data_IF_580141587332
#
_entry.id   IF_580141587332
#
_cell.length_a   1.000
_cell.length_b   1.000
_cell.length_c   1.000
_cell.angle_alpha   90.00
_cell.angle_beta   90.00
_cell.angle_gamma   90.00
#
_symmetry.space_group_name_H-M   'P 1'
#
loop_
_entity.id
_entity.type
_entity.pdbx_description
1 polymer ?
#
# COMPACT_ATOMS: atom_id res chain seq x y z
N UNK A 1 -6.86 -4.71 33.88
CA UNK A 1 -6.97 -4.29 32.42
C UNK A 1 -5.76 -4.77 31.98
N UNK A 2 -5.94 -5.86 31.17
CA UNK A 2 -4.67 -6.15 30.14
C UNK A 2 -4.05 -4.90 29.37
N UNK A 3 -2.99 -4.88 29.34
CA UNK A 3 -1.96 -3.78 28.45
C UNK A 3 -1.57 -4.17 27.33
N UNK A 4 -1.27 -5.29 26.78
CA UNK A 4 -0.78 -5.58 25.59
C UNK A 4 -2.15 -7.18 25.13
N UNK A 5 -2.46 -6.98 24.06
CA UNK A 5 -3.39 -8.17 23.30
C UNK A 5 -2.33 -8.89 22.33
N UNK A 6 -2.89 -10.43 22.41
CA UNK A 6 -1.71 -10.82 20.66
C UNK A 6 -2.65 -11.27 20.25
N UNK A 7 -2.44 -10.97 18.74
CA UNK A 7 -3.13 -12.06 18.04
C UNK A 7 -3.08 -11.96 16.90
N UNK A 8 -3.16 -13.42 15.87
CA UNK A 8 -2.51 -13.90 14.56
C UNK A 8 -3.44 -13.14 13.80
N UNK A 9 -2.15 -12.11 13.09
CA UNK A 9 -2.77 -11.06 12.10
C UNK A 9 -1.78 -10.80 10.78
N UNK A 10 -2.51 -11.33 9.28
CA UNK A 10 -1.85 -11.66 8.34
C UNK A 10 -2.62 -9.88 7.05
N UNK A 11 -1.10 -9.34 7.37
CA UNK A 11 -1.42 -8.05 6.42
C UNK A 11 -1.87 -8.31 4.86
N UNK A 12 -1.81 -9.52 4.54
CA UNK A 12 -2.22 -9.82 3.13
C UNK A 12 -3.65 -10.31 3.02
N UNK A 13 -4.01 -10.87 4.03
CA UNK A 13 -5.47 -11.44 4.15
C UNK A 13 -6.48 -10.85 4.82
N UNK A 14 -6.35 -10.36 6.23
CA UNK A 14 -6.99 -9.90 7.38
C UNK A 14 -6.93 -8.81 6.75
N UNK A 15 -8.35 -8.18 7.29
CA UNK A 15 -8.58 -6.41 7.30
C UNK A 15 -8.04 -5.91 8.00
N UNK A 16 -7.57 -4.44 7.88
CA UNK A 16 -6.55 -3.44 8.30
C UNK A 16 -7.57 -3.11 9.71
N UNK A 17 -6.83 -2.86 10.70
CA UNK A 17 -7.38 -2.25 12.35
C UNK A 17 -7.41 -0.99 11.61
N UNK A 18 -8.29 -0.15 12.57
CA UNK A 18 -8.58 1.35 12.12
C UNK A 18 -8.23 2.15 13.08
N UNK A 19 -8.13 3.12 13.08
CA UNK A 19 -8.17 4.40 14.02
C UNK A 19 -6.90 4.10 15.25
N UNK A 20 -5.87 3.64 14.54
CA UNK A 20 -4.65 3.66 15.47
C UNK A 20 -3.88 4.76 15.38
N UNK A 21 -3.08 5.10 16.40
CA UNK A 21 -2.23 6.06 17.01
C UNK A 21 -0.90 5.53 16.48
N UNK A 22 -0.08 4.73 16.75
CA UNK A 22 1.35 4.23 15.93
C UNK A 22 0.90 2.88 15.63
N UNK A 23 1.70 2.81 13.85
CA UNK A 23 1.85 1.14 13.44
C UNK A 23 3.58 1.34 13.65
N UNK A 24 4.10 0.53 14.66
CA UNK A 24 5.74 -0.13 14.00
C UNK A 24 5.74 -1.73 12.84
N UNK A 25 5.69 -1.17 12.02
CA UNK A 25 6.07 -2.02 10.73
C UNK A 25 7.45 -2.22 10.39
N UNK A 26 8.19 -3.19 11.64
CA UNK A 26 9.78 -3.12 11.66
C UNK A 26 10.27 -4.48 10.96
N UNK A 27 11.28 -4.44 10.21
CA UNK A 27 12.11 -5.27 9.30
C UNK A 27 10.94 -6.31 8.70
N UNK A 28 9.70 -6.17 8.47
CA UNK A 28 8.53 -6.73 7.42
C UNK A 28 8.83 -6.27 6.23
N UNK A 29 8.72 -4.98 5.93
CA UNK A 29 8.24 -4.73 4.42
C UNK A 29 9.91 -4.91 3.82
N UNK A 30 10.59 -5.68 3.92
CA UNK A 30 12.20 -5.73 2.89
C UNK A 30 11.62 -7.29 2.28
N UNK A 31 10.80 -7.93 2.98
CA UNK A 31 10.12 -9.36 2.37
C UNK A 31 9.20 -9.32 1.52
N UNK A 32 8.64 -8.01 0.95
CA UNK A 32 7.73 -7.66 0.42
C UNK A 32 8.20 -7.06 -0.43
N UNK A 33 7.55 -8.08 -1.76
CA UNK A 33 8.36 -7.46 -3.27
C UNK A 33 7.65 -5.86 -3.65
N UNK A 34 7.71 -4.67 -4.29
CA UNK A 34 7.78 -3.31 -4.57
C UNK A 34 6.10 -3.39 -4.60
N UNK A 35 5.29 -4.41 -5.80
CA UNK A 35 4.02 -4.57 -5.91
C UNK A 35 3.39 -4.58 -4.68
N UNK A 36 3.70 -5.36 -3.82
CA UNK A 36 2.86 -5.35 -2.45
C UNK A 36 3.02 -4.28 -1.65
N UNK A 37 4.96 -4.28 -1.67
CA UNK A 37 4.74 -2.94 -0.99
C UNK A 37 3.49 -1.36 -1.12
N UNK A 38 3.59 -1.12 -2.36
CA UNK A 38 2.54 -0.38 -2.67
C UNK A 38 1.19 -0.41 -2.30
N UNK A 39 0.82 -1.74 -2.07
CA UNK A 39 -0.98 -1.62 -2.16
C UNK A 39 -0.69 -2.03 -0.04
N UNK A 40 0.16 -2.10 0.54
CA UNK A 40 0.63 -2.09 1.62
C UNK A 40 0.74 -0.53 2.85
N UNK A 41 1.34 0.25 2.01
CA UNK A 41 1.53 1.58 2.56
C UNK A 41 0.60 2.27 2.67
N UNK A 42 -0.40 2.31 1.44
CA UNK A 42 -1.88 3.23 1.87
C UNK A 42 -3.10 2.30 2.71
N UNK A 43 -2.44 1.00 3.16
CA UNK A 43 -3.19 0.43 4.24
C UNK A 43 -2.98 1.01 5.87
N UNK A 44 -1.44 1.40 5.81
CA UNK A 44 -1.26 1.92 6.84
C UNK A 44 -1.28 3.01 7.03
N UNK A 45 -1.86 4.18 6.43
CA UNK A 45 -2.25 5.67 6.43
C UNK A 45 -3.87 5.41 6.41
N UNK A 46 -4.21 4.61 5.94
CA UNK A 46 -5.85 4.13 6.46
C UNK A 46 -6.33 3.76 7.97
N UNK A 47 -5.42 2.82 8.38
CA UNK A 47 -5.52 2.20 9.80
C UNK A 47 -5.02 3.43 11.02
N UNK A 48 -3.95 4.39 10.64
CA UNK A 48 -3.57 5.69 11.36
C UNK A 48 -4.83 6.80 11.27
N UNK A 49 -4.71 7.28 12.75
CA UNK A 49 -5.40 8.32 12.86
C UNK A 49 -4.81 9.67 12.03
N UNK A 50 -5.51 11.08 11.72
CA UNK A 50 -5.13 11.83 11.16
C UNK A 50 -4.19 12.17 12.73
N UNK A 51 -3.03 12.98 12.30
CA UNK A 51 -1.60 12.93 12.78
C UNK A 51 -0.64 12.36 13.69
N UNK A 52 -1.59 10.87 13.24
CA UNK A 52 -0.57 9.53 13.63
C UNK A 52 0.18 8.90 13.39
N UNK A 53 1.31 8.18 13.72
CA UNK A 53 2.98 7.90 13.33
C UNK A 53 2.90 6.69 12.45
N UNK A 54 3.70 6.26 11.80
CA UNK A 54 4.04 4.88 11.20
C UNK A 54 5.92 5.18 11.43
N UNK A 55 6.22 4.05 11.98
CA UNK A 55 7.93 3.55 13.05
C UNK A 55 8.02 2.61 11.91
N UNK A 56 9.02 3.14 11.19
CA UNK A 56 10.04 1.71 10.48
C UNK A 56 11.72 1.29 10.52
N UNK A 57 11.44 -0.06 9.89
CA UNK A 57 13.40 -0.62 10.35
C UNK A 57 13.94 0.43 9.28
N UNK A 58 15.48 0.54 9.60
CA UNK A 58 16.40 1.29 8.89
C UNK A 58 16.42 1.37 7.26
N UNK A 59 15.98 -0.09 6.68
CA UNK A 59 16.02 -0.49 5.41
C UNK A 59 14.67 -0.40 5.15
N UNK A 60 13.71 0.10 5.42
CA UNK A 60 12.64 0.69 4.97
C UNK A 60 12.60 1.77 4.90
N UNK A 61 11.02 2.35 3.81
CA UNK A 61 10.31 3.53 4.10
C UNK A 61 9.30 3.67 3.03
N UNK A 62 9.22 5.03 2.99
CA UNK A 62 7.83 5.00 2.26
C UNK A 62 7.81 6.31 1.40
N UNK A 63 8.91 6.24 0.59
CA UNK A 63 9.32 7.32 -0.40
C UNK A 63 8.91 7.44 -1.54
N UNK A 64 8.18 6.08 -2.33
CA UNK A 64 6.73 6.49 -3.25
C UNK A 64 5.89 7.03 -2.31
N UNK A 65 5.23 6.92 -1.74
CA UNK A 65 4.52 7.39 -1.01
C UNK A 65 4.27 8.20 -0.44
N UNK A 66 5.13 9.52 -0.28
CA UNK A 66 5.57 10.62 -0.13
C UNK A 66 4.28 11.72 -0.08
N UNK A 67 3.31 11.64 -0.50
CA UNK A 67 2.10 12.13 -0.54
C UNK A 67 0.95 11.68 1.11
N UNK A 68 1.33 10.55 0.94
CA UNK A 68 0.61 9.98 2.15
C UNK A 68 1.31 10.29 3.55
N UNK A 69 3.02 10.44 3.78
CA UNK A 69 3.23 10.59 5.04
C UNK A 69 4.37 11.37 4.42
N UNK A 70 4.50 12.56 5.94
CA UNK A 70 5.84 13.15 5.45
C UNK A 70 6.88 12.41 7.12
N UNK A 71 8.22 12.64 6.71
CA UNK A 71 8.86 11.58 7.51
C UNK A 71 8.93 13.27 8.79
N UNK A 72 9.24 12.50 9.74
CA UNK A 72 9.40 13.41 10.96
C UNK A 72 10.65 13.19 11.09
N UNK A 73 11.62 11.94 10.96
CA UNK A 73 13.27 11.81 11.42
C UNK A 73 13.31 10.77 10.94
N UNK A 74 14.41 11.08 9.62
CA UNK A 74 15.09 9.97 8.72
C UNK A 74 15.98 9.04 9.41
N UNK A 75 16.57 9.42 9.76
CA UNK A 75 17.58 8.01 10.71
C UNK A 75 16.61 7.07 11.74
N UNK A 76 15.49 7.76 12.31
CA UNK A 76 14.85 6.81 13.15
C UNK A 76 13.83 6.25 12.29
N UNK A 77 13.21 6.51 10.92
CA UNK A 77 12.87 6.01 10.22
C UNK A 77 11.11 6.19 10.75
N UNK A 78 11.00 7.52 11.32
CA UNK A 78 9.61 7.46 12.08
C UNK A 78 8.70 8.74 11.03
N UNK A 79 7.86 8.30 10.67
CA UNK A 79 6.50 9.29 9.58
C UNK A 79 5.71 9.33 10.24
N UNK A 80 4.65 10.65 9.78
CA UNK A 80 3.78 11.11 10.33
C UNK A 80 2.84 10.99 9.00
N UNK A 81 1.11 10.40 9.26
CA UNK A 81 0.18 10.75 7.87
C UNK A 81 0.15 11.93 8.27
N UNK A 82 -0.46 12.39 6.49
CA UNK A 82 -0.31 13.61 6.38
C UNK A 82 -2.25 13.51 6.67
N UNK A 83 -1.94 14.59 6.96
CA UNK A 83 -3.71 15.15 6.85
C UNK A 83 -4.76 15.52 5.61
N UNK A 84 -5.93 16.01 5.64
CA UNK A 84 -6.67 15.91 4.33
C UNK A 84 -6.64 15.19 2.99
N UNK A 85 -5.57 14.14 3.09
CA UNK A 85 -6.05 13.20 1.66
C UNK A 85 -6.52 12.24 2.50
N UNK A 86 -7.75 11.71 2.46
CA UNK A 86 -8.36 10.68 2.64
C UNK A 86 -8.34 10.00 1.60
N UNK A 87 -7.25 8.23 1.99
CA UNK A 87 -7.62 7.31 1.37
C UNK A 87 -8.54 7.40 0.87
N UNK A 88 -9.10 7.33 -0.66
CA UNK A 88 -10.62 7.55 -0.58
C UNK A 88 -11.33 6.13 -1.26
N UNK A 89 -10.46 4.77 -1.16
CA UNK A 89 -10.80 3.72 -1.18
C UNK A 89 -10.37 2.90 -0.19
N UNK A 90 -10.41 1.87 0.52
CA UNK A 90 -10.01 0.85 1.22
C UNK A 90 -9.57 -0.16 -0.42
N UNK A 91 -7.93 -0.98 -0.35
CA UNK A 91 -8.12 -1.78 -1.06
C UNK A 91 -8.92 -3.26 -0.94
N UNK A 92 -9.02 -3.65 -2.04
CA UNK A 92 -10.09 -4.83 -1.66
C UNK A 92 -8.73 -6.57 -1.27
N UNK A 93 -9.78 -6.83 -0.31
CA UNK A 93 -9.14 -7.84 0.59
C UNK A 93 -9.62 -9.23 0.05
N UNK A 94 -9.05 -10.16 -0.22
CA UNK A 94 -7.12 -10.12 0.30
C UNK A 94 -6.17 -9.61 -0.99
N UNK A 95 -5.46 -8.66 -0.66
CA UNK A 95 -4.69 -7.98 -1.42
C UNK A 95 -3.88 -9.32 -2.19
N UNK A 96 -3.08 -10.27 -1.68
CA UNK A 96 -2.82 -11.13 -2.25
C UNK A 96 -3.72 -11.91 -3.77
N UNK A 97 -4.68 -12.34 -3.74
CA UNK A 97 -5.99 -12.27 -4.73
C UNK A 97 -5.66 -10.88 -5.70
N UNK A 98 -6.15 -9.67 -5.30
CA UNK A 98 -5.44 -8.79 -6.11
C UNK A 98 -4.44 -8.71 -7.16
N UNK A 99 -3.41 -9.32 -6.27
CA UNK A 99 -2.03 -9.22 -7.18
C UNK A 99 -1.96 -10.20 -8.51
N UNK A 100 -2.57 -11.50 -8.66
CA UNK A 100 -2.66 -11.82 -9.39
C UNK A 100 -3.37 -11.37 -10.67
N UNK A 101 -4.29 -10.27 -10.89
CA UNK A 101 -4.74 -10.46 -11.98
C UNK A 101 -4.49 -8.91 -12.90
N UNK A 102 -3.22 -8.52 -12.94
CA UNK A 102 -2.34 -7.61 -14.17
C UNK A 102 -1.30 -8.59 -14.53
N UNK A 103 -2.51 -9.46 -15.29
CA UNK A 103 -2.07 -10.26 -16.36
C UNK A 103 -1.96 -8.28 -17.75
N UNK A 104 -1.00 -8.78 -18.72
CA UNK A 104 -1.01 -7.40 -19.67
C UNK A 104 -2.21 -7.78 -20.84
N UNK A 105 -3.22 -7.42 -20.59
CA UNK A 105 -3.87 -7.50 -22.39
C UNK A 105 -3.34 -7.37 -23.15
N UNK A 106 -2.76 -8.54 -23.72
CA UNK A 106 -2.29 -9.03 -25.10
C UNK A 106 -3.55 -8.52 -26.21
N UNK A 107 -2.84 -6.87 -26.49
CA UNK A 107 -3.77 -6.07 -27.52
C UNK A 107 -4.03 -6.95 -28.71
N UNK A 108 -4.94 -7.51 -29.08
CA UNK A 108 -5.55 -8.12 -30.23
C UNK A 108 -5.50 -7.52 -31.44
N UNK A 109 -4.19 -7.28 -32.38
CA UNK A 109 -4.07 -7.06 -33.74
C UNK A 109 -5.13 -7.57 -34.38
N UNK A 110 -6.52 -6.67 -34.88
CA UNK A 110 -7.39 -6.96 -35.70
C UNK A 110 -6.62 -6.79 -37.10
N UNK A 111 -6.39 -7.45 -37.73
CA UNK A 111 -6.38 -6.83 -38.77
C UNK A 111 -7.52 -7.00 -39.78
N UNK A 112 -7.90 -6.22 -40.26
CA UNK A 112 -9.14 -5.62 -40.99
C UNK A 112 -8.41 -4.93 -42.16
N UNK A 113 -8.45 -5.27 -43.40
CA UNK A 113 -8.61 -5.24 -44.67
C UNK A 113 -9.73 -4.10 -44.37
N UNK A 114 -9.02 -3.04 -46.05
CA UNK A 114 -10.23 -2.18 -46.80
C UNK A 114 -9.44 -1.69 -47.91
N UNK A 115 -10.48 -2.14 -49.15
CA UNK A 115 -9.73 -1.80 -50.51
C UNK A 115 -10.34 -0.57 -50.87
N UNK A 116 -9.79 0.34 -51.09
CA UNK A 116 -9.69 1.01 -52.53
C UNK A 116 -8.85 1.95 -52.82
N UNK A 117 -8.16 2.59 -54.20
CA UNK A 117 -9.00 3.09 -54.97
C UNK A 117 -8.28 2.65 -56.51
N UNK A 118 -9.00 1.69 -57.11
CA UNK A 118 -8.88 2.92 -59.08
C UNK A 118 -7.55 3.90 -59.37
N UNK A 119 -6.99 3.32 -60.37
CA UNK A 119 -7.07 3.94 -61.67
C UNK A 119 -6.56 3.10 -62.96
#
# INVERSE_FOLDING_TARGET
REVCLFSSHNLLRDPPFSKLDLIACRNLLIYMGPELQEKIVPIFHYALRNNGYLFLGSSENVTRHARLFSTIDKPTRLFQKRGGISAQRLPEFPLAAAARQAAPHMRNRTTAGTLQETA
#
